data_IF_358271629368
#
_entry.id   IF_358271629368
#
_cell.length_a   1.000
_cell.length_b   1.000
_cell.length_c   1.000
_cell.angle_alpha   90.00
_cell.angle_beta   90.00
_cell.angle_gamma   90.00
#
_symmetry.space_group_name_H-M   'P 1'
#
loop_
_entity.id
_entity.type
_entity.pdbx_description
1 polymer ?
#
# COMPACT_ATOMS: atom_id res chain seq x y z
N UNK A 1 17.90 0.97 -12.07
CA UNK A 1 17.66 0.40 -10.78
C UNK A 1 17.13 -0.25 -10.34
N UNK A 2 16.83 -1.32 -11.42
CA UNK A 2 17.11 -2.55 -10.80
C UNK A 2 18.12 -3.93 -11.08
N UNK A 3 18.74 -3.10 -12.19
CA UNK A 3 20.39 -3.72 -12.13
C UNK A 3 21.43 -3.09 -11.15
N UNK A 4 20.86 -2.01 -9.91
CA UNK A 4 21.67 -1.33 -9.32
C UNK A 4 22.09 -2.29 -8.35
N UNK A 5 23.43 -2.54 -7.72
CA UNK A 5 23.68 -3.72 -6.40
C UNK A 5 22.47 -2.84 -5.44
N UNK A 6 22.20 -4.30 -4.48
CA UNK A 6 21.72 -4.06 -3.34
C UNK A 6 20.57 -3.44 -3.50
N UNK A 7 19.37 -3.26 -4.40
CA UNK A 7 18.54 -2.90 -4.75
C UNK A 7 17.61 -3.58 -5.23
N UNK A 8 17.52 -4.78 -5.47
CA UNK A 8 17.01 -5.69 -5.83
C UNK A 8 15.52 -5.82 -5.47
N UNK A 9 15.23 -5.25 -3.91
CA UNK A 9 13.87 -5.61 -3.11
C UNK A 9 13.14 -4.50 -2.55
N UNK A 10 13.83 -3.19 -3.27
CA UNK A 10 13.28 -1.85 -3.33
C UNK A 10 11.97 -2.08 -4.17
N UNK A 11 11.23 -1.53 -3.80
CA UNK A 11 9.67 -1.19 -4.61
C UNK A 11 9.89 -0.10 -5.34
N UNK A 12 9.60 -0.30 -6.63
CA UNK A 12 9.69 0.96 -7.40
C UNK A 12 8.06 1.32 -7.81
N UNK A 13 8.06 2.16 -7.49
CA UNK A 13 6.59 2.76 -7.97
C UNK A 13 6.65 4.12 -9.35
N UNK A 14 6.50 3.56 -10.59
CA UNK A 14 6.16 5.10 -11.33
C UNK A 14 5.63 5.84 -11.11
N UNK A 15 6.27 6.95 -11.55
CA UNK A 15 4.88 8.34 -11.42
C UNK A 15 4.90 8.54 -13.02
N UNK A 16 3.73 8.41 -13.67
CA UNK A 16 3.19 8.55 -14.96
C UNK A 16 2.98 10.25 -15.51
N UNK A 17 2.95 10.64 -16.12
CA UNK A 17 1.72 11.85 -16.81
C UNK A 17 0.80 11.39 -17.98
N UNK A 18 1.00 9.99 -18.30
CA UNK A 18 0.24 9.37 -19.21
C UNK A 18 -0.49 8.12 -18.86
N UNK A 19 -1.87 8.34 -18.87
CA UNK A 19 -3.07 7.45 -18.72
C UNK A 19 -2.89 6.09 -19.55
N UNK A 20 -2.44 6.53 -20.48
CA UNK A 20 -2.22 4.85 -21.88
C UNK A 20 -1.79 3.77 -20.86
N UNK A 21 -2.66 2.72 -21.25
CA UNK A 21 -3.05 1.07 -20.65
C UNK A 21 -1.58 0.86 -21.34
N UNK A 22 -1.32 0.93 -22.52
CA UNK A 22 0.37 0.39 -23.08
C UNK A 22 1.52 1.36 -22.08
N UNK A 23 1.79 2.08 -21.78
CA UNK A 23 2.87 2.86 -20.47
C UNK A 23 2.46 2.27 -19.31
N UNK A 24 1.58 2.40 -18.72
CA UNK A 24 1.28 1.50 -17.54
C UNK A 24 1.93 -0.05 -17.72
N UNK A 25 1.80 -1.04 -18.44
CA UNK A 25 2.13 -2.05 -19.33
C UNK A 25 3.54 -2.06 -19.38
N UNK A 26 4.33 -1.03 -20.16
CA UNK A 26 5.56 -1.06 -20.12
C UNK A 26 6.45 -0.93 -19.18
N UNK A 27 5.98 -0.15 -18.38
CA UNK A 27 6.70 0.35 -16.79
C UNK A 27 6.31 -1.06 -16.19
N UNK A 28 5.41 -2.00 -16.02
CA UNK A 28 5.11 -3.07 -15.50
C UNK A 28 6.40 -3.79 -16.00
N UNK A 29 6.10 -4.42 -16.77
CA UNK A 29 6.97 -5.34 -17.65
C UNK A 29 8.42 -4.84 -17.23
N UNK A 30 9.12 -3.33 -17.29
CA UNK A 30 10.76 -3.27 -16.83
C UNK A 30 10.65 -3.63 -15.46
N UNK A 31 9.51 -4.51 -14.68
CA UNK A 31 9.86 -4.58 -13.35
C UNK A 31 9.72 -3.60 -12.42
N UNK A 32 8.83 -2.59 -12.82
CA UNK A 32 8.31 -1.85 -11.85
C UNK A 32 6.77 -2.40 -10.71
N UNK A 33 6.79 -2.46 -9.46
CA UNK A 33 5.82 -2.42 -8.93
C UNK A 33 4.14 -2.27 -8.94
N UNK A 34 4.63 -1.14 -9.18
CA UNK A 34 3.07 0.35 -9.96
C UNK A 34 3.38 1.34 -10.16
N UNK A 35 2.20 1.66 -10.74
CA UNK A 35 1.94 2.90 -11.76
C UNK A 35 1.09 3.55 -11.47
N UNK A 36 1.44 5.16 -10.45
CA UNK A 36 0.70 6.14 -10.25
C UNK A 36 0.87 7.48 -11.30
N UNK A 37 -0.67 7.88 -11.38
CA UNK A 37 -0.78 8.98 -12.48
C UNK A 37 -0.54 10.50 -11.60
N UNK A 38 0.63 11.31 -12.31
CA UNK A 38 0.50 12.39 -11.95
C UNK A 38 -0.66 13.82 -12.53
N UNK A 39 -1.23 14.34 -11.62
CA UNK A 39 -0.47 14.86 -10.18
C UNK A 39 -1.21 13.75 -9.21
N UNK A 40 -0.10 13.09 -8.08
CA UNK A 40 -0.16 12.22 -7.25
C UNK A 40 -1.43 12.33 -6.53
N UNK A 41 -2.88 11.85 -6.10
CA UNK A 41 -3.98 11.61 -5.70
C UNK A 41 -2.98 11.04 -4.14
N UNK A 42 -2.89 11.75 -2.91
CA UNK A 42 -2.69 11.13 -1.78
C UNK A 42 -3.73 9.47 -1.66
N UNK A 43 -4.71 10.31 -1.68
CA UNK A 43 -5.48 8.67 -1.41
C UNK A 43 -5.37 7.53 -2.25
N UNK A 44 -4.74 7.73 -3.69
CA UNK A 44 -4.74 6.69 -3.74
C UNK A 44 -2.97 5.63 -3.85
N UNK A 45 -1.97 7.36 -3.28
CA UNK A 45 -1.01 6.95 -3.07
C UNK A 45 -1.14 5.66 -1.88
N UNK A 46 -1.46 5.87 -0.90
CA UNK A 46 -1.28 5.21 0.39
C UNK A 46 -1.50 4.03 0.44
N UNK A 47 -2.15 3.57 0.13
CA UNK A 47 -2.56 2.08 -0.78
C UNK A 47 -1.79 1.39 -0.81
N UNK A 48 -0.95 2.07 -2.05
CA UNK A 48 0.22 1.41 -2.65
C UNK A 48 1.40 1.27 -1.85
N UNK A 49 1.72 2.02 -1.01
CA UNK A 49 2.90 2.49 -0.05
C UNK A 49 2.27 1.12 1.32
N UNK A 50 0.84 1.37 1.89
CA UNK A 50 0.84 0.14 2.49
C UNK A 50 1.35 -1.25 2.31
N UNK A 51 0.78 -1.48 1.05
CA UNK A 51 0.49 -2.65 0.28
C UNK A 51 2.12 -3.22 0.41
N UNK A 52 2.84 -2.20 -0.63
CA UNK A 52 4.12 -2.64 -0.97
C UNK A 52 5.68 -2.80 0.26
N UNK A 53 5.29 -1.80 1.47
CA UNK A 53 5.80 -1.54 2.39
C UNK A 53 5.16 -2.82 3.28
N UNK A 54 4.34 -3.39 3.44
CA UNK A 54 3.54 -4.64 3.99
C UNK A 54 2.85 -4.44 5.52
N UNK A 55 2.67 -2.81 5.40
CA UNK A 55 2.57 -2.17 6.75
C UNK A 55 0.59 -1.96 6.86
N UNK A 56 0.10 -2.53 8.14
CA UNK A 56 -1.58 -2.66 8.11
C UNK A 56 -1.68 -0.83 8.40
N UNK A 57 -2.85 -0.18 7.33
CA UNK A 57 -3.24 0.97 7.69
C UNK A 57 -3.47 0.68 9.21
N UNK A 58 -3.34 2.24 9.60
CA UNK A 58 -3.63 2.27 11.32
C UNK A 58 -5.24 1.54 11.40
N UNK A 59 -5.31 1.26 12.06
CA UNK A 59 -6.76 0.91 13.41
C UNK A 59 -7.82 1.95 12.79
N UNK A 60 -8.64 1.93 12.69
CA UNK A 60 -9.89 3.59 12.52
C UNK A 60 -10.00 3.71 13.86
N UNK A 61 -10.28 5.47 14.07
CA UNK A 61 -10.35 5.68 15.53
C UNK A 61 -11.71 5.20 15.76
N UNK A 62 -11.62 4.10 16.90
CA UNK A 62 -13.14 4.01 17.15
C UNK A 62 -12.82 2.40 17.27
N UNK A 63 -11.75 1.85 16.71
CA UNK A 63 -11.66 -0.17 16.54
C UNK A 63 -11.04 -0.44 17.88
N UNK A 64 -10.18 0.01 18.30
CA UNK A 64 -9.27 -0.33 19.18
C UNK A 64 -10.05 -0.48 20.27
N UNK A 65 -10.84 0.23 20.99
CA UNK A 65 -11.92 0.08 22.23
C UNK A 65 -12.60 -1.02 22.25
N UNK A 66 -13.25 -1.64 21.08
CA UNK A 66 -14.28 -2.64 20.95
C UNK A 66 -13.91 -3.91 21.29
N UNK A 67 -12.37 -4.37 20.61
CA UNK A 67 -11.34 -5.12 20.96
C UNK A 67 -11.36 -5.61 22.93
N UNK A 68 -11.13 -4.36 23.45
CA UNK A 68 -11.31 -4.57 25.21
C UNK A 68 -12.39 -4.91 25.73
N UNK A 69 -14.01 -4.64 25.19
CA UNK A 69 -14.95 -4.86 25.64
C UNK A 69 -15.86 -6.22 25.86
N UNK A 70 -15.15 -7.21 25.11
CA UNK A 70 -15.60 -8.59 25.03
C UNK A 70 -14.53 -9.91 25.85
N UNK A 71 -14.63 -10.25 26.99
CA UNK A 71 -14.95 -11.29 27.71
C UNK A 71 -15.08 -11.25 29.27
N UNK A 72 -16.01 -11.47 29.79
CA UNK A 72 -16.62 -11.89 30.96
C UNK A 72 -17.89 -12.18 30.93
N UNK A 73 -17.93 -13.82 30.73
CA UNK A 73 -19.65 -14.51 30.91
C UNK A 73 -18.67 -15.27 31.94
N UNK A 74 -18.99 -14.19 33.16
CA UNK A 74 -19.04 -15.37 34.35
C UNK A 74 -19.11 -14.72 35.72
N UNK A 75 -20.54 -13.64 36.26
CA UNK A 75 -21.10 -13.65 37.22
C UNK A 75 -22.68 -13.73 37.46
N UNK A 76 -22.91 -15.15 37.92
CA UNK A 76 -24.29 -15.25 38.17
C UNK A 76 -24.35 -16.82 39.01
N UNK A 77 -24.05 -16.50 40.47
CA UNK A 77 -24.28 -17.42 41.49
C UNK A 77 -24.72 -16.98 42.68
#
# INVERSE_FOLDING_TARGET
IRQWPGQRQVPIVALTASSLAEDRRACLDAGMNEVLIKPIDPAALFPVLLRLLRLQPPPAPGAAVQAAHGSDPGRQA
#
